data_IF_098720266443
#
_entry.id   IF_098720266443
#
_cell.length_a   1.000
_cell.length_b   1.000
_cell.length_c   1.000
_cell.angle_alpha   90.00
_cell.angle_beta   90.00
_cell.angle_gamma   90.00
#
_symmetry.space_group_name_H-M   'P 1'
#
loop_
_entity.id
_entity.type
_entity.pdbx_description
1 polymer ?
#
# COMPACT_ATOMS: atom_id res chain seq x y z
N UNK A 1 -10.96 25.42 26.68
CA UNK A 1 -10.71 23.83 26.78
C UNK A 1 -11.89 23.66 27.67
N UNK A 2 -12.44 22.41 27.89
CA UNK A 2 -13.83 22.60 29.24
C UNK A 2 -12.79 21.99 30.30
N UNK A 3 -13.53 22.23 31.07
CA UNK A 3 -12.71 22.31 32.34
C UNK A 3 -12.55 20.96 33.36
N UNK A 4 -13.41 19.84 32.47
CA UNK A 4 -13.59 18.79 32.51
C UNK A 4 -12.44 17.97 32.34
N UNK A 5 -12.50 18.39 30.82
CA UNK A 5 -10.98 17.88 30.44
C UNK A 5 -9.34 17.89 30.82
N UNK A 6 -9.24 19.50 31.03
CA UNK A 6 -8.35 20.06 31.77
C UNK A 6 -8.00 19.17 33.00
N UNK A 7 -8.83 19.28 34.16
CA UNK A 7 -8.73 18.17 34.93
C UNK A 7 -8.39 16.90 34.93
N UNK A 8 -9.03 15.85 34.20
CA UNK A 8 -8.42 14.84 33.58
C UNK A 8 -6.91 14.78 33.11
N UNK A 9 -6.59 15.45 32.22
CA UNK A 9 -5.41 15.32 31.39
C UNK A 9 -4.47 15.44 32.61
N UNK A 10 -5.06 16.05 33.08
CA UNK A 10 -3.73 17.23 34.70
C UNK A 10 -3.57 15.81 35.32
N UNK A 11 -4.31 14.61 35.58
CA UNK A 11 -4.47 13.63 36.20
C UNK A 11 -3.80 12.57 35.23
N UNK A 12 -3.57 12.31 34.62
CA UNK A 12 -3.12 11.17 33.20
C UNK A 12 -1.47 12.03 33.43
N UNK A 13 -1.01 13.18 33.85
CA UNK A 13 0.66 13.88 33.66
C UNK A 13 1.43 12.23 34.25
N UNK A 14 2.66 12.21 33.49
CA UNK A 14 3.28 10.98 33.82
C UNK A 14 3.02 9.84 33.68
N UNK A 15 1.50 9.62 33.34
CA UNK A 15 1.06 8.28 33.53
C UNK A 15 1.00 7.62 32.05
N UNK A 16 1.73 6.28 31.50
CA UNK A 16 1.81 5.17 30.80
C UNK A 16 0.88 4.31 30.44
N UNK A 17 -0.26 4.14 31.30
CA UNK A 17 -0.94 2.60 31.31
C UNK A 17 -1.70 2.83 30.09
N UNK A 18 -2.10 2.16 29.28
CA UNK A 18 -3.05 1.90 28.14
C UNK A 18 -4.11 1.93 28.69
N UNK A 19 -4.42 1.93 29.22
CA UNK A 19 -6.44 1.14 29.88
C UNK A 19 -6.66 2.46 30.75
N UNK A 20 -5.92 3.53 30.92
CA UNK A 20 -6.24 4.82 31.52
C UNK A 20 -6.58 5.60 30.49
N UNK A 21 -5.66 5.71 29.32
CA UNK A 21 -5.74 6.30 28.06
C UNK A 21 -6.74 5.90 27.55
N UNK A 22 -7.12 4.73 27.02
CA UNK A 22 -8.31 4.05 26.50
C UNK A 22 -9.47 4.53 27.21
N UNK A 23 -9.73 4.46 28.27
CA UNK A 23 -11.05 4.89 28.96
C UNK A 23 -10.56 6.67 28.75
N UNK A 24 -9.73 7.40 29.08
CA UNK A 24 -9.70 8.74 28.13
C UNK A 24 -10.15 9.24 27.34
N UNK A 25 -9.89 8.33 26.17
CA UNK A 25 -10.43 8.56 24.71
C UNK A 25 -11.56 7.77 24.51
N UNK A 26 -11.91 6.83 25.16
CA UNK A 26 -13.51 6.62 25.18
C UNK A 26 -14.52 7.38 25.54
N UNK A 27 -14.46 8.64 26.90
CA UNK A 27 -14.68 9.34 27.22
C UNK A 27 -15.06 10.89 26.75
N UNK A 28 -13.80 11.18 26.37
CA UNK A 28 -13.71 12.23 25.50
C UNK A 28 -13.35 12.33 24.23
N UNK A 29 -13.15 10.94 23.31
CA UNK A 29 -13.32 10.83 22.37
C UNK A 29 -14.72 10.35 21.53
N UNK A 30 -14.89 10.90 20.33
CA UNK A 30 -16.75 10.67 19.38
C UNK A 30 -16.73 8.80 19.63
N UNK A 31 -16.16 8.25 20.07
CA UNK A 31 -16.66 6.78 20.37
C UNK A 31 -16.32 6.23 18.91
N UNK A 32 -16.88 4.67 19.06
CA UNK A 32 -17.09 4.21 17.51
C UNK A 32 -17.21 2.65 17.86
N UNK A 33 -18.58 2.48 18.01
CA UNK A 33 -19.58 1.50 17.75
C UNK A 33 -20.68 1.05 16.87
N UNK A 34 -20.83 2.08 16.37
CA UNK A 34 -21.58 2.39 14.54
C UNK A 34 -21.16 1.47 13.90
N UNK A 35 -22.46 0.40 14.11
CA UNK A 35 -22.13 -0.59 12.70
C UNK A 35 -22.39 0.12 11.36
N UNK A 36 -22.72 0.86 11.25
CA UNK A 36 -23.20 1.69 9.93
C UNK A 36 -22.13 2.94 9.64
N UNK A 37 -21.91 3.68 8.66
CA UNK A 37 -21.45 5.17 8.67
C UNK A 37 -22.14 5.64 9.06
N UNK A 38 -21.80 6.56 9.64
CA UNK A 38 -21.81 7.95 10.71
C UNK A 38 -21.16 8.67 11.24
N UNK A 39 -21.34 9.80 10.09
CA UNK A 39 -21.08 11.32 10.37
C UNK A 39 -19.10 11.12 10.76
N UNK A 40 -18.75 10.11 9.70
CA UNK A 40 -17.16 9.32 9.72
C UNK A 40 -16.14 10.57 9.91
N UNK A 41 -16.61 11.71 9.19
CA UNK A 41 -15.70 13.06 8.96
C UNK A 41 -15.54 13.78 10.05
N UNK A 42 -16.95 14.20 10.86
CA UNK A 42 -16.73 14.94 12.08
C UNK A 42 -15.99 14.11 13.02
N UNK A 43 -16.29 12.80 13.34
CA UNK A 43 -15.57 12.14 14.20
C UNK A 43 -14.42 11.84 13.91
N UNK A 44 -13.65 11.68 13.25
CA UNK A 44 -12.37 11.93 12.52
C UNK A 44 -11.61 13.31 13.56
N UNK A 45 -12.33 14.31 13.23
CA UNK A 45 -11.91 15.61 13.20
C UNK A 45 -12.11 15.55 15.00
N UNK A 46 -12.71 15.29 15.52
CA UNK A 46 -12.86 14.59 16.94
C UNK A 46 -12.13 14.15 17.47
N UNK A 47 -11.52 13.22 16.84
CA UNK A 47 -10.21 12.34 17.31
C UNK A 47 -8.49 13.32 17.11
N UNK A 48 -9.10 14.04 15.91
CA UNK A 48 -7.80 14.92 15.98
C UNK A 48 -8.01 16.18 16.41
N UNK A 49 -8.52 16.71 17.08
CA UNK A 49 -8.98 17.59 18.10
C UNK A 49 -8.63 17.58 19.51
N UNK A 50 -8.98 16.61 19.53
CA UNK A 50 -8.77 15.74 21.54
C UNK A 50 -6.68 15.08 21.17
N UNK A 51 -6.60 14.69 20.80
CA UNK A 51 -5.12 14.49 20.36
C UNK A 51 -4.12 15.80 20.58
N UNK A 52 -4.62 16.83 19.32
CA UNK A 52 -3.84 17.78 19.04
C UNK A 52 -4.00 18.52 20.20
N UNK A 53 -5.34 18.81 21.58
CA UNK A 53 -5.28 19.31 23.05
C UNK A 53 -4.36 18.42 23.92
N UNK A 54 -4.01 17.04 23.60
CA UNK A 54 -3.29 16.51 24.32
C UNK A 54 -1.84 17.42 24.19
N UNK A 55 -1.38 16.91 22.79
CA UNK A 55 -0.13 17.36 22.66
C UNK A 55 -0.10 18.83 23.17
N UNK A 56 -0.87 19.94 22.75
CA UNK A 56 -0.55 21.26 23.06
C UNK A 56 -0.80 21.34 24.68
N UNK A 57 -1.26 20.54 25.77
CA UNK A 57 -1.21 20.51 27.07
C UNK A 57 0.09 20.35 27.75
N UNK A 58 0.68 19.43 27.54
CA UNK A 58 2.05 18.63 27.46
C UNK A 58 2.19 17.83 26.59
N UNK A 59 3.44 18.24 25.98
CA UNK A 59 4.50 17.24 24.99
C UNK A 59 4.71 15.85 25.54
N UNK A 60 4.88 16.02 27.21
CA UNK A 60 6.07 14.92 27.48
C UNK A 60 4.53 13.96 28.02
N UNK A 61 3.45 14.21 28.34
CA UNK A 61 2.76 13.53 28.62
C UNK A 61 1.60 12.96 27.00
N UNK A 62 1.64 13.70 26.19
CA UNK A 62 1.18 13.02 24.72
C UNK A 62 2.02 12.34 24.45
N UNK A 63 3.37 12.42 24.40
CA UNK A 63 4.95 10.91 24.22
C UNK A 63 4.11 10.07 24.93
N UNK A 64 3.82 9.90 26.66
CA UNK A 64 3.47 8.73 27.07
C UNK A 64 2.22 7.81 26.70
N UNK A 65 0.89 9.06 26.31
CA UNK A 65 -0.10 8.38 25.49
C UNK A 65 -0.15 7.46 25.17
N UNK A 66 -0.94 6.22 25.51
CA UNK A 66 -1.20 5.27 24.22
C UNK A 66 -2.00 5.93 23.12
N UNK A 67 -1.96 5.95 21.76
CA UNK A 67 -2.81 6.70 20.79
C UNK A 67 -3.01 5.40 19.98
N UNK A 68 -2.97 4.08 20.35
CA UNK A 68 -3.10 3.13 19.42
C UNK A 68 -4.17 3.30 19.02
N UNK A 69 -5.25 2.98 19.95
CA UNK A 69 -6.62 2.81 19.72
C UNK A 69 -7.35 4.19 19.07
N UNK A 70 -6.97 5.10 19.53
CA UNK A 70 -7.50 6.49 18.55
C UNK A 70 -6.86 6.18 17.32
N UNK A 71 -5.39 5.97 16.77
CA UNK A 71 -5.15 5.89 14.99
C UNK A 71 -5.86 5.07 14.33
N UNK A 72 -6.09 3.83 14.94
CA UNK A 72 -6.56 2.80 14.54
C UNK A 72 -7.85 2.97 14.18
N UNK A 73 -9.01 4.03 15.00
CA UNK A 73 -10.37 4.02 14.90
C UNK A 73 -10.22 5.62 13.83
N UNK A 74 -9.38 6.26 13.76
CA UNK A 74 -9.19 7.46 13.12
C UNK A 74 -8.77 6.62 11.14
N UNK A 75 -7.93 5.40 11.50
CA UNK A 75 -7.68 4.80 10.21
C UNK A 75 -9.27 4.13 9.64
N UNK A 76 -9.87 3.80 10.66
CA UNK A 76 -11.64 3.09 10.20
C UNK A 76 -12.24 4.41 9.58
N UNK A 77 -12.28 5.52 10.09
CA UNK A 77 -13.38 6.75 9.68
C UNK A 77 -12.32 7.05 8.54
N UNK A 78 -11.24 7.16 8.41
CA UNK A 78 -10.78 7.91 7.10
C UNK A 78 -10.97 6.88 5.32
N UNK A 79 -10.74 5.49 6.12
CA UNK A 79 -11.76 4.11 5.03
C UNK A 79 -13.09 4.15 4.87
N UNK A 80 -14.18 4.72 5.96
CA UNK A 80 -15.44 5.20 5.70
C UNK A 80 -15.69 6.61 4.40
N UNK A 81 -14.86 7.13 4.89
CA UNK A 81 -14.88 8.61 3.64
C UNK A 81 -14.30 8.71 2.30
N UNK A 82 -13.13 7.23 2.46
CA UNK A 82 -12.98 6.87 0.95
C UNK A 82 -11.69 7.39 0.97
N UNK A 83 -10.67 8.23 2.11
CA UNK A 83 -9.42 8.93 2.30
C UNK A 83 -8.39 7.48 2.03
N UNK A 84 -8.23 6.59 1.40
CA UNK A 84 -7.49 5.30 1.63
C UNK A 84 -6.28 6.00 1.99
N UNK A 85 -5.43 6.67 1.64
CA UNK A 85 -3.81 7.12 2.08
C UNK A 85 -3.86 7.27 3.77
N UNK A 86 -4.44 8.27 4.11
CA UNK A 86 -4.82 8.47 5.26
C UNK A 86 -5.63 7.15 6.10
N UNK A 87 -6.35 7.09 5.94
CA UNK A 87 -6.16 5.37 6.45
C UNK A 87 -5.08 4.48 6.93
N UNK A 88 -4.35 4.13 5.85
CA UNK A 88 -2.37 3.54 5.87
C UNK A 88 -2.19 4.02 6.43
N UNK A 89 -2.22 5.16 6.22
CA UNK A 89 -1.35 6.14 7.30
C UNK A 89 -1.64 6.10 8.89
N UNK A 90 -2.99 6.49 9.43
CA UNK A 90 -3.07 6.32 10.60
C UNK A 90 -3.28 4.45 11.08
N UNK A 91 -3.04 3.94 10.27
CA UNK A 91 -3.00 2.36 10.80
C UNK A 91 -1.33 1.85 11.22
N UNK A 92 -0.46 2.50 9.97
CA UNK A 92 0.92 2.29 10.57
C UNK A 92 0.93 3.11 11.58
N UNK A 93 0.44 4.02 12.00
CA UNK A 93 0.79 4.93 13.39
C UNK A 93 -0.02 3.89 14.47
N UNK A 94 -1.05 3.48 14.13
CA UNK A 94 -1.45 2.39 15.40
C UNK A 94 -1.03 1.40 15.55
N UNK A 95 -0.53 0.33 14.40
CA UNK A 95 0.76 -0.33 14.82
C UNK A 95 1.82 0.04 15.27
N UNK A 96 2.71 1.10 14.89
CA UNK A 96 4.28 1.58 15.12
C UNK A 96 3.82 2.16 17.25
N UNK A 97 2.91 2.60 17.26
CA UNK A 97 2.29 3.22 18.74
C UNK A 97 2.44 2.17 19.56
N UNK A 98 1.54 0.96 19.10
CA UNK A 98 1.37 -0.40 20.13
C UNK A 98 2.51 -1.24 19.92
N UNK A 99 3.27 -1.48 19.15
CA UNK A 99 4.68 -2.19 19.24
C UNK A 99 6.10 -1.26 20.14
N UNK A 100 5.61 -0.11 19.78
CA UNK A 100 6.30 1.00 21.60
C UNK A 100 6.01 0.86 22.46
N UNK A 101 5.26 0.07 22.86
CA UNK A 101 4.45 -0.54 24.19
C UNK A 101 4.46 -1.89 24.38
N UNK A 102 4.20 -2.31 23.41
CA UNK A 102 4.35 -4.07 23.76
C UNK A 102 5.32 -4.65 22.79
N UNK A 103 6.61 -4.59 22.76
CA UNK A 103 6.90 -5.59 21.45
C UNK A 103 6.70 -7.12 21.02
N UNK A 104 6.56 -7.60 22.22
CA UNK A 104 6.34 -9.40 22.17
C UNK A 104 4.92 -9.51 21.43
N UNK A 105 4.05 -8.42 21.65
CA UNK A 105 2.47 -9.20 21.53
C UNK A 105 1.75 -8.39 20.69
N UNK A 106 2.28 -6.93 19.87
CA UNK A 106 1.75 -6.27 19.22
C UNK A 106 0.83 -6.73 18.11
N UNK A 107 1.82 -7.93 17.55
CA UNK A 107 0.88 -9.29 16.27
C UNK A 107 -0.49 -8.90 16.55
N UNK A 108 -0.84 -9.33 18.00
CA UNK A 108 -1.90 -10.14 18.22
C UNK A 108 -3.41 -8.69 18.63
N UNK A 109 -2.75 -7.47 18.41
CA UNK A 109 -3.46 -5.86 18.17
C UNK A 109 -4.53 -5.86 16.55
N UNK A 110 -5.79 -5.38 17.44
CA UNK A 110 -6.62 -4.93 16.10
C UNK A 110 -6.15 -4.03 14.80
N UNK A 111 -4.82 -3.77 15.02
CA UNK A 111 -4.27 -2.72 14.16
C UNK A 111 -3.26 -3.81 12.98
N UNK A 112 -2.56 -4.69 13.61
CA UNK A 112 -1.46 -5.47 13.18
C UNK A 112 -2.54 -6.45 12.35
N UNK A 113 -3.53 -7.16 13.06
CA UNK A 113 -4.21 -7.72 12.30
C UNK A 113 -5.30 -7.31 11.23
N UNK A 114 -5.48 -6.11 11.63
CA UNK A 114 -6.36 -5.63 10.08
C UNK A 114 -5.41 -5.72 8.73
N UNK A 115 -4.22 -5.05 8.91
CA UNK A 115 -2.70 -5.28 7.97
C UNK A 115 -2.99 -6.13 7.40
N UNK A 116 -3.01 -7.31 8.25
CA UNK A 116 -2.31 -8.80 7.55
C UNK A 116 -3.97 -9.71 7.26
N UNK A 117 -5.22 -8.35 7.42
CA UNK A 117 -6.10 -9.39 7.12
C UNK A 117 -6.84 -10.28 7.68
N UNK A 118 -6.37 -10.84 9.22
CA UNK A 118 -6.39 -11.68 9.66
C UNK A 118 -8.09 -11.67 10.99
N UNK A 119 -8.40 -10.34 10.32
CA UNK A 119 -9.88 -9.90 11.58
C UNK A 119 -10.24 -9.16 10.96
N UNK A 120 -11.71 -10.10 10.85
CA UNK A 120 -12.93 -9.15 10.21
C UNK A 120 -13.74 -8.75 11.17
N UNK A 121 -13.96 -9.16 12.87
CA UNK A 121 -14.39 -9.33 13.64
C UNK A 121 -13.74 -7.52 14.20
N UNK A 122 -15.06 -6.42 14.79
CA UNK A 122 -14.55 -5.42 15.36
C UNK A 122 -14.89 -4.05 14.44
N UNK A 123 -14.61 -2.61 15.14
CA UNK A 123 -15.08 -1.75 14.31
C UNK A 123 -14.68 -1.24 12.88
N UNK A 124 -13.65 -1.86 12.26
CA UNK A 124 -13.36 -1.65 11.14
C UNK A 124 -13.57 -2.52 9.82
N UNK A 125 -14.28 -3.43 10.11
CA UNK A 125 -14.84 -4.34 9.26
C UNK A 125 -15.16 -3.72 8.18
N UNK A 126 -15.39 -2.58 7.55
CA UNK A 126 -15.88 -2.07 6.52
C UNK A 126 -14.41 -1.64 5.67
N UNK A 127 -13.45 -1.32 6.42
CA UNK A 127 -12.33 -0.90 6.17
C UNK A 127 -11.66 -2.17 5.85
N UNK A 128 -11.17 -3.23 6.54
CA UNK A 128 -11.21 -4.95 6.27
C UNK A 128 -11.28 -5.23 4.65
N UNK A 129 -12.74 -5.36 5.06
CA UNK A 129 -13.63 -5.66 3.34
C UNK A 129 -13.11 -4.74 2.16
N UNK A 130 -12.91 -3.57 2.08
CA UNK A 130 -12.43 -2.81 1.17
C UNK A 130 -10.73 -2.97 1.08
N UNK A 131 -9.71 -3.30 2.23
CA UNK A 131 -8.47 -4.22 1.76
C UNK A 131 -8.43 -5.42 1.28
N UNK A 132 -9.49 -6.41 1.83
CA UNK A 132 -9.37 -7.74 1.37
C UNK A 132 -9.52 -7.71 -0.38
N UNK A 133 -10.61 -7.33 -0.64
CA UNK A 133 -11.19 -7.32 -1.71
C UNK A 133 -10.12 -7.12 -3.09
N UNK A 134 -9.64 -6.21 -2.66
CA UNK A 134 -8.63 -5.77 -3.95
C UNK A 134 -7.75 -6.95 -4.23
N UNK A 135 -7.10 -7.25 -3.06
CA UNK A 135 -6.20 -8.04 -2.43
C UNK A 135 -6.72 -9.59 -3.30
N UNK A 136 -7.42 -10.12 -2.57
CA UNK A 136 -8.07 -11.21 -3.28
C UNK A 136 -8.44 -11.30 -4.87
N UNK A 137 -9.06 -10.39 -5.30
CA UNK A 137 -9.23 -10.19 -6.98
C UNK A 137 -7.41 -10.11 -7.73
N UNK A 138 -6.41 -9.27 -7.16
CA UNK A 138 -5.66 -8.64 -7.60
C UNK A 138 -4.43 -10.71 -7.56
N UNK A 139 -4.30 -11.45 -6.48
CA UNK A 139 -3.76 -12.61 -6.60
C UNK A 139 -4.72 -13.15 -7.52
N UNK A 140 -6.21 -13.39 -7.95
CA UNK A 140 -6.66 -14.37 -8.32
C UNK A 140 -6.04 -14.47 -9.89
N UNK A 141 -6.13 -13.19 -10.21
CA UNK A 141 -5.32 -12.25 -11.43
C UNK A 141 -4.48 -12.77 -11.45
N UNK A 142 -3.36 -12.70 -10.88
CA UNK A 142 -1.75 -12.72 -10.85
C UNK A 142 -1.94 -14.81 -11.19
N UNK A 143 -2.72 -15.47 -10.24
CA UNK A 143 -2.80 -16.81 -10.54
C UNK A 143 -2.86 -17.21 -12.11
N UNK A 144 -4.21 -16.39 -12.85
CA UNK A 144 -4.97 -16.36 -13.86
C UNK A 144 -3.97 -16.26 -14.90
N UNK A 145 -3.07 -15.27 -14.72
CA UNK A 145 -2.58 -14.47 -15.76
C UNK A 145 -0.84 -15.53 -16.03
N UNK A 146 -0.44 -16.19 -15.03
CA UNK A 146 0.76 -16.67 -14.87
C UNK A 146 0.89 -18.15 -15.07
N UNK A 147 -0.27 -18.89 -14.50
CA UNK A 147 -0.50 -20.43 -13.97
C UNK A 147 0.36 -20.36 -12.37
N UNK A 148 0.55 -19.31 -11.93
CA UNK A 148 1.54 -19.51 -10.82
C UNK A 148 0.21 -19.64 -9.59
N UNK A 149 0.05 -20.77 -8.65
CA UNK A 149 -0.15 -21.29 -8.02
C UNK A 149 0.27 -20.55 -6.68
N UNK A 150 -0.54 -20.29 -5.78
CA UNK A 150 0.03 -19.76 -4.25
C UNK A 150 0.07 -20.64 -3.43
N UNK A 151 -0.72 -21.92 -3.64
CA UNK A 151 -0.60 -22.78 -2.87
C UNK A 151 -0.80 -22.71 -1.69
N UNK A 152 -1.97 -21.75 -0.93
CA UNK A 152 -2.38 -21.47 0.05
C UNK A 152 -3.83 -20.31 0.07
N UNK A 153 -4.22 -20.12 0.99
CA UNK A 153 -5.48 -19.16 0.98
C UNK A 153 -5.02 -17.64 1.06
N UNK A 154 -5.14 -16.93 0.21
CA UNK A 154 -4.43 -15.34 -0.30
C UNK A 154 -4.36 -14.93 1.26
N UNK A 155 -5.19 -14.75 1.70
CA UNK A 155 -5.18 -14.28 3.24
C UNK A 155 -3.78 -14.87 3.76
N UNK A 156 -4.16 -16.27 4.71
CA UNK A 156 -2.38 -16.27 4.71
C UNK A 156 -1.34 -16.21 4.03
N UNK A 157 -1.13 -16.09 2.70
CA UNK A 157 -0.09 -15.96 1.88
C UNK A 157 0.31 -14.06 1.26
N UNK A 158 -1.08 -13.10 2.21
CA UNK A 158 -0.63 -11.76 2.73
C UNK A 158 0.01 -11.64 3.44
N UNK A 159 -0.53 -12.61 4.56
CA UNK A 159 0.25 -12.74 6.22
C UNK A 159 1.57 -12.89 5.77
N UNK A 160 2.04 -13.58 5.43
CA UNK A 160 3.05 -14.35 5.37
C UNK A 160 4.36 -13.08 4.12
N UNK A 161 3.73 -12.42 3.09
CA UNK A 161 4.04 -11.10 2.94
C UNK A 161 4.40 -10.43 3.83
N UNK A 162 3.65 -9.64 4.18
CA UNK A 162 3.73 -8.90 5.80
C UNK A 162 4.57 -9.22 6.27
N UNK A 163 5.03 -10.93 6.68
CA UNK A 163 5.25 -11.14 7.64
C UNK A 163 7.00 -11.06 7.81
N UNK A 164 7.38 -11.65 6.18
CA UNK A 164 8.50 -12.01 5.49
C UNK A 164 9.34 -10.57 5.62
N UNK A 165 8.36 -9.38 4.28
CA UNK A 165 9.37 -7.84 4.27
C UNK A 165 9.51 -7.21 5.42
N UNK A 166 8.31 -7.38 6.50
CA UNK A 166 8.71 -6.77 8.07
C UNK A 166 9.65 -7.23 8.92
N UNK A 167 10.40 -8.77 8.35
CA UNK A 167 10.67 -9.63 9.97
C UNK A 167 11.92 -8.57 10.87
N UNK A 168 12.45 -7.98 9.97
CA UNK A 168 13.30 -7.05 10.71
C UNK A 168 12.25 -5.86 10.94
N UNK A 169 11.38 -5.59 11.18
CA UNK A 169 10.50 -4.58 11.76
C UNK A 169 11.36 -3.04 11.71
N UNK A 170 11.68 -2.51 10.34
CA UNK A 170 12.38 -1.08 10.42
C UNK A 170 11.39 -0.53 9.15
N UNK A 171 11.62 1.24 9.56
CA UNK A 171 10.49 1.76 9.08
C UNK A 171 10.46 1.95 7.35
N UNK A 172 11.53 1.45 7.02
CA UNK A 172 11.22 1.28 5.14
C UNK A 172 10.25 -0.06 4.79
N UNK A 173 10.77 -1.05 5.45
CA UNK A 173 9.89 -2.09 5.06
C UNK A 173 8.26 -2.01 5.75
N UNK A 174 8.43 -1.31 6.30
CA UNK A 174 6.96 -1.27 7.14
C UNK A 174 6.34 -0.18 6.28
N UNK A 175 6.68 0.52 5.96
CA UNK A 175 6.11 1.83 4.92
C UNK A 175 5.94 1.52 3.48
N UNK A 176 6.82 0.28 3.04
CA UNK A 176 6.60 -0.39 1.89
C UNK A 176 5.10 -1.15 1.83
N UNK A 177 4.87 -2.23 2.74
CA UNK A 177 4.35 -2.98 3.01
C UNK A 177 2.71 -1.78 3.32
N UNK A 178 2.61 -0.84 3.68
CA UNK A 178 1.55 -0.11 3.85
C UNK A 178 1.67 0.82 2.34
N UNK A 179 2.58 1.24 2.09
CA UNK A 179 1.98 1.66 1.01
C UNK A 179 1.68 1.20 -0.76
N UNK A 180 1.96 -0.73 -0.32
CA UNK A 180 1.77 -1.55 -0.94
C UNK A 180 0.06 -1.51 -0.93
N UNK A 181 -0.11 -1.79 -0.02
CA UNK A 181 -1.74 -2.39 0.81
C UNK A 181 -2.71 -0.98 -0.08
N UNK A 182 -2.08 0.42 0.48
CA UNK A 182 -2.87 1.52 -0.09
C UNK A 182 -2.93 1.33 -1.76
N UNK A 183 -1.90 1.19 -2.18
CA UNK A 183 -1.58 1.19 -3.64
C UNK A 183 -2.89 -0.06 -4.61
N UNK A 184 -3.02 -1.15 -3.63
CA UNK A 184 -3.64 -2.18 -4.64
C UNK A 184 -5.45 -1.53 -3.66
N UNK A 185 -5.67 -0.92 -2.94
CA UNK A 185 -6.66 -0.92 -2.43
C UNK A 185 -7.50 0.51 -2.86
N UNK A 186 -6.42 1.10 -3.78
CA UNK A 186 -7.08 2.02 -4.60
C UNK A 186 -7.67 2.24 -6.30
N UNK A 187 -7.08 0.38 -6.08
CA UNK A 187 -7.47 0.31 -8.19
C UNK A 187 -8.58 0.19 -8.79
N UNK A 188 -10.07 -0.33 -7.88
CA UNK A 188 -11.46 0.04 -8.22
C UNK A 188 -11.87 1.57 -8.03
N UNK A 189 -11.40 2.17 -6.66
CA UNK A 189 -11.49 3.74 -7.45
C UNK A 189 -10.73 4.28 -9.13
N UNK A 190 -9.63 3.95 -8.67
CA UNK A 190 -9.14 4.29 -10.15
C UNK A 190 -9.77 3.94 -11.19
N UNK A 191 -9.82 2.57 -11.80
CA UNK A 191 -10.45 1.14 -12.29
C UNK A 191 -12.05 2.48 -13.07
N UNK A 192 -12.58 2.89 -12.05
CA UNK A 192 -14.29 3.61 -11.92
C UNK A 192 -13.56 5.21 -12.59
N UNK A 193 -12.82 6.03 -12.03
CA UNK A 193 -12.13 6.79 -12.55
C UNK A 193 -11.99 7.10 -13.81
N UNK A 194 -11.00 5.91 -14.02
CA UNK A 194 -10.56 5.76 -15.68
C UNK A 194 -11.80 5.61 -16.78
N UNK A 195 -12.58 4.64 -16.32
CA UNK A 195 -13.93 4.82 -17.25
C UNK A 195 -14.87 6.03 -17.34
N UNK A 196 -14.48 6.89 -16.09
CA UNK A 196 -15.33 8.16 -16.52
C UNK A 196 -14.79 9.25 -16.89
N UNK A 197 -13.61 8.87 -16.99
CA UNK A 197 -12.78 10.10 -17.76
C UNK A 197 -12.68 9.95 -19.30
N UNK A 198 -13.09 8.87 -19.82
CA UNK A 198 -13.24 8.55 -21.19
C UNK A 198 -13.84 9.91 -22.13
N UNK A 199 -12.36 10.18 -23.29
CA UNK A 199 -13.03 11.41 -23.99
C UNK A 199 -12.81 12.99 -23.08
N UNK A 200 -12.42 12.89 -21.95
CA UNK A 200 -12.17 14.17 -21.17
C UNK A 200 -10.85 14.68 -21.32
N UNK A 201 -10.03 13.77 -21.66
CA UNK A 201 -8.54 14.60 -21.59
C UNK A 201 -7.91 15.14 -20.03
N UNK A 202 -8.78 14.98 -18.73
CA UNK A 202 -8.18 15.72 -17.96
C UNK A 202 -7.98 14.81 -16.36
N UNK A 203 -7.65 13.54 -16.77
CA UNK A 203 -7.34 12.69 -15.38
C UNK A 203 -6.23 11.71 -15.54
N UNK A 204 -5.38 12.06 -17.21
CA UNK A 204 -4.53 11.06 -17.66
C UNK A 204 -3.22 10.85 -16.40
N UNK A 205 -3.06 12.16 -15.78
CA UNK A 205 -1.92 12.23 -14.69
C UNK A 205 -2.42 11.47 -13.49
N UNK A 206 -3.50 11.51 -12.95
CA UNK A 206 -3.59 10.92 -11.56
C UNK A 206 -3.84 9.15 -12.03
N UNK A 207 -4.04 8.96 -12.94
CA UNK A 207 -4.06 7.21 -13.45
C UNK A 207 -2.75 7.47 -13.74
N UNK A 208 -1.69 7.94 -14.26
CA UNK A 208 0.32 7.60 -14.53
C UNK A 208 0.67 8.60 -13.15
N UNK A 209 0.29 8.56 -12.55
CA UNK A 209 1.31 8.79 -11.03
C UNK A 209 0.85 7.86 -10.42
N UNK A 210 -1.00 7.10 -10.22
CA UNK A 210 -1.05 6.07 -9.77
C UNK A 210 -0.18 4.60 -10.30
N UNK A 211 -0.10 4.59 -11.13
CA UNK A 211 0.98 3.29 -12.21
C UNK A 211 2.30 3.84 -11.60
N UNK A 212 2.66 4.75 -11.70
CA UNK A 212 4.07 5.47 -11.85
C UNK A 212 4.36 5.07 -9.80
N UNK A 213 3.91 4.69 -8.66
CA UNK A 213 4.00 4.49 -7.45
C UNK A 213 3.92 3.34 -7.39
N UNK A 214 3.28 2.31 -8.11
CA UNK A 214 3.07 0.62 -8.16
C UNK A 214 4.43 0.40 -8.90
N UNK A 215 5.13 1.26 -10.03
CA UNK A 215 6.34 0.56 -10.34
C UNK A 215 7.51 1.11 -9.24
N UNK A 216 7.54 1.74 -8.48
CA UNK A 216 8.49 2.66 -7.27
C UNK A 216 7.89 1.33 -5.97
N UNK A 217 7.16 1.13 -5.96
CA UNK A 217 6.73 -0.45 -4.91
C UNK A 217 7.37 -1.75 -5.79
N UNK A 218 7.61 -2.13 -6.97
CA UNK A 218 7.78 -2.85 -7.79
C UNK A 218 9.73 -3.13 -7.37
N UNK A 219 10.20 -1.79 -7.70
CA UNK A 219 11.58 -1.30 -7.53
C UNK A 219 11.85 -1.75 -6.00
N UNK A 220 11.28 -1.12 -5.50
CA UNK A 220 11.51 -1.30 -3.87
C UNK A 220 12.00 -2.79 -3.32
N UNK A 221 11.01 -3.52 -4.13
CA UNK A 221 10.75 -4.86 -3.35
C UNK A 221 11.63 -5.84 -4.52
N UNK A 222 12.32 -5.11 -5.68
CA UNK A 222 13.25 -6.08 -6.08
C UNK A 222 14.84 -5.64 -5.62
N UNK A 223 14.83 -4.37 -4.45
CA UNK A 223 16.00 -4.05 -3.95
C UNK A 223 16.02 -5.20 -2.72
N UNK A 224 14.96 -5.84 -2.19
CA UNK A 224 15.01 -6.49 -1.57
C UNK A 224 15.44 -7.68 -1.52
N UNK A 225 15.48 -8.52 -2.66
CA UNK A 225 15.99 -9.66 -3.03
C UNK A 225 17.30 -9.45 -3.88
N UNK A 226 17.25 -8.18 -3.85
CA UNK A 226 18.85 -7.96 -4.39
C UNK A 226 19.58 -7.06 -3.78
N UNK A 227 19.90 -6.81 -2.24
CA UNK A 227 20.41 -5.64 -2.18
C UNK A 227 21.62 -5.01 -2.95
N UNK A 228 22.99 -5.87 -3.30
CA UNK A 228 23.89 -5.67 -3.93
C UNK A 228 23.52 -4.69 -5.73
N UNK A 229 22.22 -4.74 -5.69
CA UNK A 229 21.90 -3.69 -6.76
C UNK A 229 22.09 -2.60 -6.57
N UNK A 230 22.63 -1.95 -6.95
CA UNK A 230 22.58 -0.41 -6.78
C UNK A 230 21.76 -0.18 -8.04
N UNK A 231 21.88 -0.64 -9.31
CA UNK A 231 21.16 0.18 -10.72
C UNK A 231 20.18 -1.02 -11.05
N UNK A 232 18.84 -0.86 -11.24
CA UNK A 232 17.64 -2.21 -10.81
C UNK A 232 18.06 -2.39 -12.72
N UNK A 233 18.15 -0.86 -13.73
CA UNK A 233 18.77 -1.12 -15.48
C UNK A 233 19.57 -2.06 -15.36
N UNK A 234 20.89 -1.49 -14.27
CA UNK A 234 21.70 -2.76 -15.21
C UNK A 234 21.59 -4.08 -14.40
N UNK A 235 20.80 -4.24 -13.51
CA UNK A 235 20.36 -5.93 -13.27
C UNK A 235 19.38 -6.01 -14.04
N UNK A 236 18.81 -5.67 -14.22
CA UNK A 236 17.75 -5.97 -15.60
C UNK A 236 18.55 -6.15 -17.19
N UNK A 237 19.46 -5.82 -17.22
CA UNK A 237 20.41 -5.58 -18.46
C UNK A 237 21.45 -6.50 -18.22
N UNK A 238 22.27 -6.68 -17.24
CA UNK A 238 23.52 -7.76 -16.94
C UNK A 238 22.79 -8.83 -16.00
N UNK A 239 21.90 -9.23 -15.39
CA UNK A 239 21.43 -10.50 -14.95
C UNK A 239 20.37 -11.11 -15.04
N UNK A 240 19.87 -10.69 -15.74
CA UNK A 240 18.51 -11.31 -16.51
C UNK A 240 18.93 -12.42 -17.50
N UNK A 241 20.13 -12.49 -18.05
CA UNK A 241 20.95 -13.75 -18.53
C UNK A 241 21.24 -14.78 -17.67
N UNK A 242 21.60 -14.71 -16.38
CA UNK A 242 21.90 -15.82 -15.54
C UNK A 242 21.59 -16.02 -14.25
N UNK A 243 21.03 -15.21 -13.14
CA UNK A 243 19.91 -15.24 -12.18
C UNK A 243 19.06 -15.39 -12.09
N UNK A 244 18.65 -13.91 -12.61
CA UNK A 244 16.89 -13.14 -12.80
C UNK A 244 16.57 -13.49 -13.51
N UNK A 245 16.40 -13.86 -15.18
CA UNK A 245 15.73 -14.47 -15.62
C UNK A 245 15.30 -16.06 -15.27
N UNK A 246 16.07 -16.48 -14.87
CA UNK A 246 16.01 -18.47 -14.48
C UNK A 246 15.26 -18.38 -13.38
N UNK A 247 14.77 -17.27 -12.75
CA UNK A 247 13.87 -17.71 -11.44
C UNK A 247 12.46 -16.63 -11.70
N UNK A 248 12.44 -15.58 -12.05
CA UNK A 248 11.80 -14.90 -12.72
C UNK A 248 10.75 -15.27 -13.73
N UNK A 249 11.17 -15.52 -15.24
CA UNK A 249 10.73 -15.58 -16.08
C UNK A 249 10.47 -17.54 -16.50
N UNK A 250 9.35 -17.46 -17.53
CA UNK A 250 9.39 -18.54 -17.85
C UNK A 250 10.82 -19.09 -18.92
N UNK A 251 10.44 -20.22 -18.85
CA UNK A 251 12.08 -20.96 -18.96
C UNK A 251 12.68 -20.58 -20.78
N UNK A 252 11.57 -20.52 -21.43
CA UNK A 252 11.23 -20.46 -22.95
C UNK A 252 11.11 -19.21 -23.13
N UNK A 253 11.28 -18.12 -22.29
CA UNK A 253 11.29 -16.30 -22.94
C UNK A 253 12.29 -15.91 -23.33
N UNK A 254 12.14 -15.76 -24.77
CA UNK A 254 13.22 -15.01 -25.15
C UNK A 254 13.59 -13.51 -25.12
N UNK A 255 14.22 -12.83 -24.34
CA UNK A 255 14.56 -11.58 -24.12
C UNK A 255 15.51 -11.24 -24.88
N UNK A 256 15.40 -10.52 -25.94
CA UNK A 256 16.59 -10.06 -26.55
C UNK A 256 17.56 -9.12 -25.44
N UNK A 257 18.67 -9.10 -25.93
CA UNK A 257 19.50 -8.44 -24.90
C UNK A 257 19.02 -6.98 -24.80
N UNK A 258 18.90 -6.18 -25.70
CA UNK A 258 18.37 -5.22 -25.82
C UNK A 258 17.12 -4.37 -24.98
N UNK A 259 16.49 -4.98 -25.09
CA UNK A 259 14.65 -5.46 -24.36
C UNK A 259 14.61 -4.33 -23.21
N UNK A 260 15.26 -4.36 -22.27
CA UNK A 260 15.52 -3.31 -21.27
C UNK A 260 16.63 -1.79 -21.79
N UNK A 261 17.45 -2.02 -22.94
CA UNK A 261 18.12 -0.98 -23.23
C UNK A 261 16.86 0.31 -23.60
N UNK A 262 15.88 -0.52 -24.45
CA UNK A 262 14.67 0.64 -24.80
C UNK A 262 14.33 1.50 -23.84
N UNK A 263 14.35 1.09 -22.58
CA UNK A 263 13.06 1.76 -21.48
C UNK A 263 14.31 2.95 -21.24
N UNK A 264 15.21 3.31 -21.30
CA UNK A 264 16.31 4.78 -21.01
C UNK A 264 15.87 5.52 -21.96
N UNK A 265 15.13 5.66 -22.90
CA UNK A 265 14.43 6.49 -23.71
C UNK A 265 12.89 6.36 -23.90
N UNK A 266 12.42 5.81 -22.54
CA UNK A 266 10.73 6.57 -22.63
C UNK A 266 10.37 7.87 -22.11
N UNK A 267 10.14 8.17 -22.75
CA UNK A 267 10.00 10.00 -22.73
C UNK A 267 8.07 9.97 -22.44
N UNK A 268 7.28 9.39 -22.41
CA UNK A 268 6.00 9.47 -22.62
C UNK A 268 5.26 8.10 -22.66
N UNK A 269 4.24 8.45 -22.24
CA UNK A 269 3.13 7.05 -22.53
C UNK A 269 2.47 6.57 -23.66
N UNK A 270 2.68 7.28 -24.57
CA UNK A 270 2.91 6.80 -25.82
C UNK A 270 3.70 5.81 -26.18
N UNK A 271 5.52 6.01 -26.20
CA UNK A 271 6.83 5.28 -25.85
C UNK A 271 6.16 4.18 -25.59
N UNK A 272 5.71 4.15 -24.60
CA UNK A 272 5.14 2.73 -23.67
C UNK A 272 3.79 1.57 -24.39
N UNK A 273 2.65 2.71 -24.78
CA UNK A 273 1.47 2.09 -25.41
C UNK A 273 1.80 1.32 -26.58
N UNK A 274 3.07 2.15 -27.75
CA UNK A 274 3.95 1.95 -29.31
C UNK A 274 4.11 0.50 -28.86
N UNK A 275 5.48 0.90 -27.87
CA UNK A 275 5.89 -1.02 -27.63
C UNK A 275 4.99 -2.18 -27.05
N UNK A 276 4.27 -1.42 -26.34
CA UNK A 276 3.47 -2.63 -25.89
C UNK A 276 2.43 -3.35 -27.05
N UNK A 277 2.41 -2.38 -28.29
CA UNK A 277 1.40 -2.68 -29.40
C UNK A 277 1.86 -3.70 -30.51
N UNK A 278 3.57 -2.82 -30.30
CA UNK A 278 4.66 -3.86 -31.44
C UNK A 278 5.27 -5.22 -30.80
N UNK A 279 4.91 -5.41 -29.98
CA UNK A 279 5.59 -6.61 -29.34
C UNK A 279 4.17 -8.06 -28.34
N UNK A 280 2.99 -7.44 -28.79
CA UNK A 280 1.85 -8.05 -28.40
C UNK A 280 1.86 -9.91 -28.38
N UNK A 281 3.38 -10.18 -28.78
CA UNK A 281 3.22 -11.68 -29.33
C UNK A 281 4.65 -11.85 -27.83
N UNK A 282 4.64 -11.02 -27.24
CA UNK A 282 5.75 -11.20 -26.31
C UNK A 282 5.02 -12.04 -24.85
N UNK A 283 5.93 -12.35 -23.90
CA UNK A 283 5.42 -13.67 -22.84
C UNK A 283 5.04 -11.86 -21.69
N UNK A 284 3.54 -12.17 -21.12
CA UNK A 284 3.24 -11.26 -20.21
C UNK A 284 3.79 -11.13 -19.21
N UNK A 285 4.55 -12.22 -18.68
CA UNK A 285 5.77 -12.00 -18.10
C UNK A 285 7.17 -10.66 -18.23
N UNK A 286 7.39 -11.03 -18.91
CA UNK A 286 8.44 -10.05 -20.10
C UNK A 286 7.82 -8.68 -20.03
N UNK A 287 6.42 -8.84 -20.60
CA UNK A 287 5.80 -7.57 -20.90
C UNK A 287 5.86 -6.71 -19.60
N UNK A 288 5.39 -7.32 -18.34
CA UNK A 288 4.84 -6.91 -17.18
C UNK A 288 6.49 -6.19 -16.28
N UNK A 289 7.10 -6.36 -16.51
CA UNK A 289 8.76 -6.16 -16.29
C UNK A 289 8.85 -4.98 -16.68
N UNK A 290 8.80 -5.33 -18.30
CA UNK A 290 9.42 -4.06 -18.84
C UNK A 290 8.29 -2.66 -18.57
N UNK A 291 7.18 -2.89 -19.01
CA UNK A 291 6.27 -1.97 -18.45
C UNK A 291 5.95 -1.12 -17.01
N UNK A 292 6.46 -1.74 -15.85
CA UNK A 292 7.13 -1.31 -14.86
C UNK A 292 8.02 -0.35 -14.51
N UNK A 293 8.82 -0.75 -15.29
CA UNK A 293 10.21 -0.16 -15.43
C UNK A 293 10.18 1.06 -16.47
N UNK A 294 9.67 0.62 -17.54
CA UNK A 294 9.39 2.22 -18.33
C UNK A 294 8.54 3.15 -17.35
N UNK A 295 7.26 2.63 -17.09
CA UNK A 295 6.56 3.58 -15.91
C UNK A 295 7.58 4.34 -15.24
N UNK A 296 8.61 3.65 -14.76
CA UNK A 296 9.34 4.16 -13.48
C UNK A 296 10.63 5.34 -14.04
N UNK A 297 10.81 4.77 -15.11
CA UNK A 297 11.69 5.46 -15.98
C UNK A 297 10.82 6.64 -16.92
N UNK A 298 9.77 7.05 -16.91
CA UNK A 298 8.90 7.75 -17.87
C UNK A 298 9.69 9.20 -17.12
N UNK A 299 10.11 9.92 -18.21
CA UNK A 299 10.70 11.42 -17.42
C UNK A 299 9.53 12.57 -18.22
N UNK A 300 8.15 12.27 -17.53
CA UNK A 300 6.95 13.04 -18.17
C UNK A 300 7.50 14.56 -18.21
N UNK A 301 7.95 15.31 -19.74
CA UNK A 301 8.00 16.64 -19.73
C UNK A 301 7.11 17.03 -19.94
N UNK A 302 5.82 16.61 -20.52
CA UNK A 302 4.57 17.11 -20.28
C UNK A 302 3.96 16.63 -19.85
N UNK A 303 2.67 16.82 -18.83
CA UNK A 303 1.61 16.50 -17.86
C UNK A 303 0.47 16.53 -18.76
N UNK A 304 0.80 16.56 -19.76
CA UNK A 304 -0.47 16.20 -20.85
C UNK A 304 -0.71 14.89 -21.50
N UNK A 305 0.35 14.02 -21.47
CA UNK A 305 0.64 12.83 -22.20
C UNK A 305 0.73 11.22 -20.92
N UNK A 306 -0.91 11.42 -21.21
CA UNK A 306 -1.04 10.40 -20.04
C UNK A 306 -1.59 9.07 -20.83
N UNK A 307 -2.42 8.53 -19.79
CA UNK A 307 -2.93 7.23 -20.54
C UNK A 307 -3.95 7.03 -21.05
N UNK A 308 -4.26 6.18 -22.42
CA UNK A 308 -5.51 6.79 -22.95
C UNK A 308 -6.53 5.66 -22.40
N UNK A 309 -7.75 5.87 -22.28
CA UNK A 309 -8.96 6.42 -21.86
C UNK A 309 -9.43 4.91 -21.48
N UNK A 310 -8.99 3.44 -22.19
CA UNK A 310 -9.30 2.42 -21.59
C UNK A 310 -8.29 1.53 -21.22
N UNK A 311 -6.38 2.23 -21.06
CA UNK A 311 -5.93 1.31 -20.52
C UNK A 311 -4.82 1.41 -19.02
N UNK A 312 -5.79 2.17 -18.75
CA UNK A 312 -5.08 1.95 -16.99
C UNK A 312 -4.99 0.62 -16.33
N UNK A 313 -6.20 -0.01 -16.68
CA UNK A 313 -6.37 -1.47 -16.05
C UNK A 313 -5.28 -2.67 -16.72
N UNK A 314 -5.50 -1.79 -18.05
CA UNK A 314 -4.47 -2.98 -18.68
C UNK A 314 -2.79 -2.70 -17.81
N UNK A 315 -2.17 -1.51 -17.93
CA UNK A 315 -1.56 -1.40 -17.26
C UNK A 315 -0.95 -1.72 -15.44
N UNK A 316 -1.92 -1.49 -15.13
CA UNK A 316 -1.92 -2.05 -14.03
C UNK A 316 -2.12 -3.10 -13.87
N UNK A 317 -2.74 -3.90 -14.44
CA UNK A 317 -2.39 -5.74 -14.41
C UNK A 317 -0.98 -6.07 -14.49
N UNK A 318 -0.25 -5.11 -15.93
CA UNK A 318 1.38 -5.35 -15.92
C UNK A 318 2.31 -5.30 -14.51
N UNK A 319 2.11 -3.91 -13.95
CA UNK A 319 2.57 -3.32 -12.89
C UNK A 319 2.17 -4.84 -11.44
N UNK A 320 0.95 -4.73 -11.43
CA UNK A 320 0.60 -5.40 -10.47
C UNK A 320 1.12 -6.99 -10.60
N UNK A 321 1.37 -7.62 -11.71
CA UNK A 321 1.64 -8.99 -12.08
C UNK A 321 3.19 -9.35 -11.51
N UNK A 322 4.08 -7.83 -12.28
CA UNK A 322 5.29 -7.72 -11.93
C UNK A 322 5.59 -8.13 -10.09
N UNK A 323 4.98 -7.23 -9.88
CA UNK A 323 4.54 -6.87 -8.08
C UNK A 323 5.07 -8.18 -7.75
N UNK A 324 3.93 -8.65 -7.80
CA UNK A 324 3.49 -10.38 -7.03
C UNK A 324 4.34 -11.42 -7.60
N UNK A 325 4.85 -11.15 -8.71
CA UNK A 325 6.12 -11.79 -9.35
C UNK A 325 7.02 -11.90 -8.28
N UNK A 326 7.67 -10.80 -8.22
CA UNK A 326 8.68 -10.31 -7.27
C UNK A 326 8.21 -10.57 -5.41
N UNK A 327 7.24 -10.56 -5.13
CA UNK A 327 6.62 -10.63 -4.01
C UNK A 327 6.54 -12.34 -3.96
N UNK A 328 6.49 -13.19 -4.44
CA UNK A 328 6.17 -14.57 -4.73
C UNK A 328 7.75 -14.95 -4.73
N UNK A 329 8.54 -14.53 -5.04
CA UNK A 329 10.18 -15.02 -5.02
C UNK A 329 10.68 -14.68 -3.20
N UNK A 330 10.25 -13.54 -2.82
CA UNK A 330 10.31 -13.55 -1.29
C UNK A 330 9.63 -14.29 -0.71
N UNK A 331 8.46 -14.44 -1.08
CA UNK A 331 7.75 -15.39 0.01
C UNK A 331 8.08 -17.06 -0.48
N UNK A 332 8.74 -17.89 -1.40
CA UNK A 332 9.25 -19.06 -1.49
C UNK A 332 10.58 -19.40 -0.66
#
# INVERSE_FOLDING_TARGET
>A
MNDQLQKELQALKGISDPQKWDKFFEKFGPGNSIPVKDQSYARYIGYLDILNKVRKFDIATYNLAHKGTPYYLMAWLQGDIGSFHKAMLFLSMAIEEDRRKDKATFKNNPAYKLLTLQSDSGTATRLYKKLKEPVKELFKKFEDNTGISLGMDYVDYWKNIVEKITTSWNNKNVSLIITLAYWLSQYSEYSVISQLCINTGSSANLLQSHLREGSLIFESLCRILFPEINNIGEAFNNKMSSTFGKNFLPKNANIQTDFFDKTNNVSSMKDVAGFVSENSNTSGMVMSFWVSYALRNLTSHDITDGIGDDEYSKYFSFVSTAIFRVIYQIVK
#
